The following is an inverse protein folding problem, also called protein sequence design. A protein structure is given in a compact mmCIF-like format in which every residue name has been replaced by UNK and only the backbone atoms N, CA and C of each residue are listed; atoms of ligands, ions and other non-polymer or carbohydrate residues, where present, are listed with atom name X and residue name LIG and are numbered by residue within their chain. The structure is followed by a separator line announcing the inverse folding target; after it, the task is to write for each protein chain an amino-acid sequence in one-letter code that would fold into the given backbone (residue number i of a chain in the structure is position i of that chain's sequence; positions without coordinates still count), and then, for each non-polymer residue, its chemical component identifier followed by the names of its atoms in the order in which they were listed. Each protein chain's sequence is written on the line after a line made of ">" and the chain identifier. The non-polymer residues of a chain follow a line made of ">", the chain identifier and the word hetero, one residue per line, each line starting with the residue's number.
data_IF_634522963219
#
_entry.id   IF_634522963219
#
_cell.length_a   1.000
_cell.length_b   1.000
_cell.length_c   1.000
_cell.angle_alpha   90.00
_cell.angle_beta   90.00
_cell.angle_gamma   90.00
#
_symmetry.space_group_name_H-M   'P 1'
#
loop_
_entity.id
_entity.type
_entity.pdbx_description
1 polymer ?
#
# COMPACT_ATOMS: atom_id res chain seq x y z
N UNK A 1 -16.05 28.41 -49.85
CA UNK A 1 -17.27 27.97 -49.75
C UNK A 1 -17.43 27.16 -48.77
N UNK A 2 -18.23 27.39 -47.35
CA UNK A 2 -18.77 26.68 -46.30
C UNK A 2 -19.95 25.77 -46.44
N UNK A 3 -20.12 24.95 -45.50
CA UNK A 3 -21.18 24.04 -44.73
C UNK A 3 -20.69 23.17 -44.25
N UNK A 4 -21.54 22.56 -42.99
CA UNK A 4 -22.51 23.35 -42.30
C UNK A 4 -22.62 22.34 -40.82
N UNK A 5 -22.69 23.30 -39.51
CA UNK A 5 -24.13 23.02 -38.81
C UNK A 5 -23.86 21.24 -38.44
N UNK A 6 -24.65 21.45 -37.03
CA UNK A 6 -25.60 22.75 -36.16
C UNK A 6 -25.72 21.94 -34.87
N UNK A 7 -26.23 22.85 -33.73
CA UNK A 7 -26.87 22.63 -32.48
C UNK A 7 -26.08 21.73 -31.67
N UNK A 8 -26.64 22.06 -30.09
CA UNK A 8 -27.56 22.96 -29.46
C UNK A 8 -28.31 22.26 -28.43
N UNK A 9 -27.78 22.91 -27.20
CA UNK A 9 -28.67 22.32 -25.96
C UNK A 9 -28.31 23.58 -24.37
N UNK A 10 -28.83 24.17 -24.77
CA UNK A 10 -28.94 25.10 -23.55
C UNK A 10 -30.75 25.37 -23.04
N UNK A 11 -30.51 25.90 -21.54
CA UNK A 11 -31.68 26.51 -20.62
C UNK A 11 -32.01 24.83 -19.59
N UNK A 12 -31.74 24.86 -17.86
CA UNK A 12 -32.29 24.22 -17.08
C UNK A 12 -33.44 25.34 -16.99
N UNK A 13 -34.45 24.57 -16.38
CA UNK A 13 -35.89 24.83 -16.34
C UNK A 13 -35.79 25.09 -14.58
N UNK A 14 -36.40 26.06 -13.55
CA UNK A 14 -36.53 26.60 -12.33
C UNK A 14 -37.99 26.26 -12.16
N UNK A 15 -38.16 25.45 -11.37
CA UNK A 15 -39.35 25.17 -10.57
C UNK A 15 -39.90 25.18 -9.03
N UNK A 16 -40.09 26.10 -8.43
CA UNK A 16 -40.16 26.14 -7.02
C UNK A 16 -41.66 26.36 -6.94
N UNK A 17 -42.29 25.02 -6.30
CA UNK A 17 -43.51 25.16 -5.84
C UNK A 17 -43.60 24.75 -4.25
N UNK A 18 -44.02 24.83 -3.05
CA UNK A 18 -43.98 24.65 -2.01
C UNK A 18 -45.62 24.16 -2.08
N UNK A 19 -45.71 22.99 -0.73
CA UNK A 19 -46.92 22.22 -0.69
C UNK A 19 -47.28 21.28 0.31
N UNK A 20 -46.96 22.41 1.80
CA UNK A 20 -47.27 21.95 3.00
C UNK A 20 -48.60 21.11 3.16
N UNK A 21 -48.35 19.53 3.35
CA UNK A 21 -49.71 18.58 4.22
C UNK A 21 -49.17 17.69 4.88
N UNK A 22 -49.37 18.51 6.60
CA UNK A 22 -48.74 17.60 6.86
C UNK A 22 -49.63 15.92 7.70
N UNK A 23 -49.86 15.12 8.12
CA UNK A 23 -50.20 14.10 8.98
C UNK A 23 -50.93 13.04 8.44
N UNK A 24 -49.78 11.85 8.65
CA UNK A 24 -50.73 10.81 9.83
C UNK A 24 -49.75 9.22 9.73
N UNK A 25 -49.36 9.13 10.99
CA UNK A 25 -48.81 7.84 11.78
C UNK A 25 -48.60 6.78 11.07
N UNK A 26 -47.69 6.09 10.84
CA UNK A 26 -47.46 4.94 11.62
C UNK A 26 -46.16 3.79 10.79
N UNK A 27 -44.99 3.32 11.79
CA UNK A 27 -44.15 3.15 11.71
C UNK A 27 -43.56 1.88 10.41
N UNK A 28 -42.75 2.16 9.86
CA UNK A 28 -41.99 1.10 9.42
C UNK A 28 -40.00 1.55 9.18
N UNK A 29 -39.99 1.54 9.86
CA UNK A 29 -38.09 0.34 9.57
C UNK A 29 -37.31 1.37 8.99
N UNK A 30 -36.67 2.47 9.74
CA UNK A 30 -35.95 2.99 9.15
C UNK A 30 -34.67 1.42 9.12
N UNK A 31 -34.33 1.71 7.26
CA UNK A 31 -33.65 0.18 7.42
C UNK A 31 -32.59 1.72 7.23
N UNK A 32 -31.76 1.67 8.13
CA UNK A 32 -30.18 1.73 8.29
C UNK A 32 -29.39 0.86 7.57
N UNK A 33 -28.83 1.08 6.30
CA UNK A 33 -28.13 0.53 5.44
C UNK A 33 -26.99 0.83 6.34
N UNK A 34 -26.51 -0.27 7.36
CA UNK A 34 -25.21 -0.49 7.62
C UNK A 34 -24.21 -0.89 6.47
N UNK A 35 -23.64 0.71 5.90
CA UNK A 35 -22.21 0.59 5.16
C UNK A 35 -21.51 -0.22 6.06
N UNK A 36 -21.54 -2.03 5.48
CA UNK A 36 -20.75 -3.30 6.40
C UNK A 36 -19.61 -2.37 6.51
N UNK A 37 -18.65 -2.05 7.69
CA UNK A 37 -17.75 -1.58 8.25
C UNK A 37 -16.85 -3.29 7.84
N UNK A 38 -15.86 -3.19 6.77
CA UNK A 38 -15.44 -3.82 6.00
C UNK A 38 -14.18 -4.36 6.73
N UNK A 39 -14.27 -5.89 7.53
CA UNK A 39 -13.47 -6.25 8.77
C UNK A 39 -12.18 -5.91 8.53
N UNK A 40 -11.61 -4.72 9.55
CA UNK A 40 -10.26 -4.51 9.68
C UNK A 40 -9.32 -5.27 8.88
N UNK A 41 -8.83 -4.95 7.71
CA UNK A 41 -7.65 -5.83 7.00
C UNK A 41 -6.72 -6.48 7.94
N UNK A 42 -6.52 -7.59 8.04
CA UNK A 42 -4.96 -8.07 8.74
C UNK A 42 -4.22 -7.80 8.30
N UNK A 43 -3.56 -7.07 9.21
CA UNK A 43 -2.08 -6.12 9.46
C UNK A 43 -1.14 -6.29 10.19
N UNK A 44 0.20 -6.95 9.48
CA UNK A 44 1.48 -7.08 10.35
C UNK A 44 2.51 -5.82 10.27
N UNK A 45 2.59 -5.91 11.18
CA UNK A 45 4.11 -5.53 11.60
C UNK A 45 5.82 -5.87 11.98
N UNK A 46 6.62 -5.59 10.82
CA UNK A 46 7.45 -6.26 10.92
C UNK A 46 8.52 -5.04 10.26
N UNK A 47 10.01 -5.25 11.27
CA UNK A 47 10.91 -4.55 10.23
C UNK A 47 11.61 -5.76 8.87
N UNK A 48 12.35 -4.79 8.13
CA UNK A 48 12.76 -5.55 6.56
C UNK A 48 14.48 -5.73 6.70
N UNK A 49 15.33 -6.47 6.92
CA UNK A 49 16.27 -6.80 7.61
C UNK A 49 17.23 -7.71 6.46
N UNK A 50 18.01 -6.65 5.74
CA UNK A 50 18.76 -7.04 4.51
C UNK A 50 19.99 -8.14 5.01
N UNK A 51 20.30 -9.00 4.18
CA UNK A 51 21.25 -10.05 4.65
C UNK A 51 22.72 -9.54 5.07
N UNK A 52 23.28 -8.24 4.87
CA UNK A 52 24.45 -7.51 5.27
C UNK A 52 23.97 -7.67 6.94
N UNK A 53 22.83 -7.40 7.30
CA UNK A 53 22.47 -7.25 8.88
C UNK A 53 21.68 -5.56 8.80
N UNK A 54 22.10 -4.38 7.76
CA UNK A 54 20.95 -3.65 7.65
C UNK A 54 19.73 -3.61 7.83
N UNK A 55 19.04 -2.30 7.94
CA UNK A 55 17.23 -2.60 8.04
C UNK A 55 16.98 -1.47 6.99
N UNK A 56 16.34 -1.90 6.03
CA UNK A 56 15.18 -0.80 5.28
C UNK A 56 14.38 0.06 6.19
N UNK A 57 14.76 1.36 5.90
CA UNK A 57 14.18 2.39 6.31
C UNK A 57 14.05 3.77 5.33
N UNK A 58 12.66 3.99 5.88
CA UNK A 58 11.55 4.42 5.32
C UNK A 58 12.29 6.19 5.91
N UNK A 59 12.69 7.15 4.94
CA UNK A 59 12.68 8.51 5.25
C UNK A 59 12.13 9.71 4.66
N UNK A 60 12.91 10.33 3.11
CA UNK A 60 12.28 10.64 2.28
C UNK A 60 11.92 9.90 1.07
N UNK A 61 13.19 9.01 1.12
CA UNK A 61 13.22 7.61 0.29
C UNK A 61 13.47 6.60 1.06
N UNK A 62 13.61 5.12 0.16
CA UNK A 62 14.23 3.97 0.58
C UNK A 62 14.95 4.04 0.98
N UNK A 63 15.81 3.40 1.89
CA UNK A 63 17.40 3.25 2.01
C UNK A 63 17.61 2.10 3.13
N UNK A 64 18.64 1.93 3.25
CA UNK A 64 19.37 0.87 4.11
C UNK A 64 20.54 1.61 4.86
N UNK A 65 19.94 1.59 6.30
CA UNK A 65 20.85 2.15 7.20
C UNK A 65 20.90 0.94 8.40
N UNK A 66 21.76 1.49 9.59
CA UNK A 66 22.11 0.30 10.81
C UNK A 66 20.60 0.13 11.51
N UNK A 67 20.06 -0.78 11.93
CA UNK A 67 18.89 -1.50 12.55
C UNK A 67 18.67 -0.86 14.10
N UNK A 68 17.66 -0.31 14.20
CA UNK A 68 16.86 0.38 15.27
C UNK A 68 15.99 -0.36 15.89
N UNK A 69 15.99 -0.63 17.20
CA UNK A 69 15.27 -1.40 17.88
C UNK A 69 13.65 -0.79 17.94
N UNK A 70 13.32 0.35 17.92
CA UNK A 70 12.32 1.08 18.30
C UNK A 70 12.00 2.34 16.92
N UNK A 71 12.85 1.98 16.18
CA UNK A 71 13.22 3.06 15.06
C UNK A 71 11.54 2.74 14.35
N UNK A 72 10.83 4.01 14.24
CA UNK A 72 9.48 3.96 13.26
C UNK A 72 9.70 4.61 12.16
N UNK A 73 11.02 4.97 11.29
CA UNK A 73 11.03 4.20 10.33
C UNK A 73 11.65 3.48 9.45
N UNK A 74 12.06 2.06 10.61
CA UNK A 74 12.42 0.86 10.06
C UNK A 74 10.91 -0.12 10.21
N UNK A 75 9.89 0.50 10.47
CA UNK A 75 8.77 -0.60 10.64
C UNK A 75 8.14 0.09 9.95
N UNK A 76 7.94 -1.31 9.32
CA UNK A 76 6.28 -1.86 8.07
C UNK A 76 5.65 -2.46 8.85
N UNK A 77 4.41 -2.08 7.85
CA UNK A 77 2.61 -3.27 7.89
C UNK A 77 2.90 -3.51 6.68
N UNK A 78 2.06 -4.68 6.82
CA UNK A 78 1.54 -5.62 5.38
C UNK A 78 0.13 -5.54 5.54
N UNK A 79 -0.70 -5.10 4.73
CA UNK A 79 -1.67 -4.82 4.39
C UNK A 79 -2.12 -6.42 3.49
N UNK A 80 -2.81 -7.18 3.73
CA UNK A 80 -3.38 -8.83 3.01
C UNK A 80 -4.21 -8.21 2.39
N UNK A 81 -5.73 -7.74 2.42
CA UNK A 81 -6.18 -7.08 1.06
C UNK A 81 -5.56 -6.87 0.13
N UNK A 82 -4.88 -5.83 -0.04
CA UNK A 82 -4.48 -4.92 -1.02
C UNK A 82 -2.68 -5.40 -1.06
N UNK A 83 -2.20 -6.53 -0.51
CA UNK A 83 -0.74 -7.06 -0.70
C UNK A 83 0.26 -5.76 -0.92
N UNK A 84 -0.02 -4.41 -0.04
CA UNK A 84 0.85 -3.56 0.03
C UNK A 84 1.26 -3.33 1.55
N UNK A 85 2.94 -2.70 1.19
CA UNK A 85 3.75 -2.76 2.34
C UNK A 85 4.05 -1.25 2.23
N UNK A 86 3.09 -0.67 3.43
CA UNK A 86 3.50 0.69 4.46
C UNK A 86 4.93 0.90 5.15
N UNK A 87 4.84 2.12 5.45
CA UNK A 87 5.88 2.72 6.22
C UNK A 87 4.73 3.09 7.41
N UNK A 88 5.84 3.29 8.65
CA UNK A 88 4.60 3.99 9.86
C UNK A 88 4.06 5.73 9.60
N UNK A 89 4.70 6.01 8.91
CA UNK A 89 3.55 7.01 7.69
C UNK A 89 2.55 7.02 7.10
N UNK A 90 1.88 5.64 6.85
CA UNK A 90 0.84 5.42 6.10
C UNK A 90 1.87 5.66 4.20
N UNK A 91 2.97 5.64 3.84
CA UNK A 91 3.08 5.59 2.32
C UNK A 91 3.14 4.28 2.05
N UNK A 92 3.25 3.78 1.07
CA UNK A 92 3.10 2.64 -0.03
C UNK A 92 4.50 2.37 -0.54
N UNK A 93 5.25 1.52 -0.05
CA UNK A 93 6.68 0.65 -1.01
C UNK A 93 5.82 1.00 -2.53
N UNK A 94 6.32 1.27 -3.07
CA UNK A 94 5.68 2.22 -4.58
C UNK A 94 7.06 1.36 -5.78
N UNK A 95 6.85 0.96 -6.38
CA UNK A 95 7.94 0.51 -7.81
C UNK A 95 8.02 1.42 -8.58
N UNK A 96 7.13 2.67 -8.76
CA UNK A 96 7.29 3.16 -9.89
C UNK A 96 7.79 4.67 -9.60
N UNK A 97 7.63 5.15 -8.22
CA UNK A 97 8.19 6.71 -7.73
C UNK A 97 9.55 6.69 -7.62
N UNK A 98 10.23 7.43 -7.75
CA UNK A 98 11.92 7.79 -7.17
C UNK A 98 11.80 8.01 -5.55
N UNK A 99 12.54 7.32 -5.29
CA UNK A 99 12.77 6.60 -3.86
C UNK A 99 11.81 5.77 -3.44
N UNK A 100 10.99 4.91 -3.71
CA UNK A 100 10.73 4.26 -3.55
C UNK A 100 9.14 3.99 -2.87
N UNK A 101 8.60 5.20 -2.35
CA UNK A 101 7.55 5.22 -1.45
C UNK A 101 6.22 6.52 -2.09
N UNK A 102 5.20 6.33 -2.11
CA UNK A 102 4.01 6.81 -2.67
C UNK A 102 3.14 6.73 -1.69
N UNK A 103 2.30 7.73 -1.74
CA UNK A 103 0.40 7.21 -1.52
C UNK A 103 0.02 6.32 -1.62
N UNK A 104 -0.56 5.81 -1.14
CA UNK A 104 -1.41 4.15 -1.11
C UNK A 104 -2.38 4.09 -1.94
N UNK A 105 -2.09 3.43 -2.99
CA UNK A 105 -3.59 3.11 -3.73
C UNK A 105 -4.12 1.30 -3.85
N UNK A 106 -5.24 1.26 -3.34
CA UNK A 106 -5.50 -0.25 -3.01
C UNK A 106 -5.49 -1.31 -4.79
N UNK A 107 -5.60 -0.62 -5.81
CA UNK A 107 -5.62 -1.43 -6.97
C UNK A 107 -4.01 -1.15 -7.64
N UNK A 108 -3.17 -0.50 -6.81
CA UNK A 108 -2.15 0.36 -7.81
C UNK A 108 -0.84 -1.05 -7.80
N UNK A 109 -0.87 -1.89 -8.94
CA UNK A 109 0.07 -2.98 -9.45
C UNK A 109 1.66 -2.59 -8.93
N UNK A 110 2.01 -1.62 -9.04
CA UNK A 110 3.28 -0.92 -8.04
C UNK A 110 3.67 -1.51 -6.78
N UNK A 111 2.58 -1.24 -6.48
CA UNK A 111 2.61 -1.09 -5.14
C UNK A 111 2.21 -2.41 -3.96
N UNK A 112 2.25 -3.29 -4.98
CA UNK A 112 1.69 -4.88 -4.70
C UNK A 112 2.94 -5.57 -4.91
N UNK A 113 3.21 -6.20 -3.29
CA UNK A 113 4.31 -6.77 -2.92
C UNK A 113 4.10 -8.05 -2.61
N UNK A 114 5.04 -8.93 -2.58
CA UNK A 114 4.72 -10.45 -1.47
C UNK A 114 6.39 -11.16 -1.63
N UNK A 115 6.43 -11.59 -0.26
CA UNK A 115 7.99 -11.90 -0.09
C UNK A 115 7.69 -13.67 0.00
N UNK A 116 8.59 -13.84 -1.10
CA UNK A 116 8.83 -15.19 -0.94
C UNK A 116 10.10 -15.52 0.31
N UNK A 117 9.29 -16.53 1.34
CA UNK A 117 10.38 -16.59 2.84
C UNK A 117 11.46 -17.53 2.14
N UNK A 118 11.33 -18.57 1.17
CA UNK A 118 12.42 -19.96 0.46
C UNK A 118 13.39 -18.84 0.18
N UNK A 119 12.77 -17.92 -0.18
CA UNK A 119 13.87 -17.54 -1.35
C UNK A 119 15.10 -16.02 -0.80
N UNK A 120 14.02 -15.59 0.42
CA UNK A 120 14.05 -14.42 0.96
C UNK A 120 14.19 -13.03 0.23
N UNK A 121 13.28 -12.94 -0.88
CA UNK A 121 13.16 -12.33 -1.97
C UNK A 121 11.69 -11.30 -1.75
N UNK A 122 12.00 -10.13 -1.71
CA UNK A 122 10.80 -9.23 -1.67
C UNK A 122 10.48 -8.89 -3.12
N UNK A 123 9.27 -9.36 -3.57
CA UNK A 123 8.70 -9.10 -4.87
C UNK A 123 8.02 -8.43 -4.66
N UNK A 124 7.71 -7.44 -6.08
CA UNK A 124 6.17 -6.80 -6.67
C UNK A 124 5.46 -7.83 -6.77
N UNK A 125 4.25 -8.14 -6.80
CA UNK A 125 3.10 -8.95 -7.16
C UNK A 125 3.31 -8.84 -8.68
N UNK A 126 2.87 -9.75 -9.47
CA UNK A 126 2.45 -9.60 -10.42
C UNK A 126 1.38 -9.44 -10.79
N UNK A 127 0.71 -8.11 -10.91
CA UNK A 127 -0.70 -7.86 -11.81
C UNK A 127 -1.24 -8.86 -12.41
N UNK A 128 -2.27 -8.87 -13.11
CA UNK A 128 -2.78 -9.82 -14.07
C UNK A 128 -2.26 -9.63 -15.43
N UNK A 129 -1.89 -10.27 -16.62
CA UNK A 129 -1.52 -11.13 -17.58
C UNK A 129 -0.25 -10.01 -18.17
N UNK A 130 -1.01 -8.14 -17.89
CA UNK A 130 -0.17 -7.47 -18.95
C UNK A 130 0.98 -6.50 -18.40
N UNK A 131 1.33 -7.01 -16.90
CA UNK A 131 2.09 -5.97 -16.14
C UNK A 131 3.64 -6.61 -16.36
N UNK A 132 4.66 -5.74 -16.22
CA UNK A 132 6.38 -5.98 -16.09
C UNK A 132 6.48 -6.73 -15.41
N UNK A 133 7.70 -7.86 -15.66
CA UNK A 133 8.01 -8.73 -15.44
C UNK A 133 8.63 -8.20 -13.71
N UNK A 134 7.50 -9.56 -12.87
CA UNK A 134 8.15 -8.80 -11.14
C UNK A 134 9.26 -8.56 -10.70
N UNK A 135 9.95 -7.57 -10.37
CA UNK A 135 10.94 -7.10 -10.01
C UNK A 135 10.78 -7.07 -8.55
N UNK A 136 12.35 -7.11 -7.94
CA UNK A 136 12.61 -7.68 -6.45
C UNK A 136 13.55 -6.70 -6.31
N UNK A 137 13.21 -5.93 -4.79
CA UNK A 137 14.05 -5.03 -3.77
C UNK A 137 15.62 -5.22 -3.81
N UNK A 138 16.48 -4.31 -3.92
CA UNK A 138 18.03 -4.66 -4.03
C UNK A 138 18.22 -3.48 -3.51
N UNK A 139 19.01 -3.92 -2.35
CA UNK A 139 20.19 -2.96 -1.88
C UNK A 139 21.83 -2.54 -2.95
N UNK A 140 21.88 -1.83 -2.88
CA UNK A 140 23.49 -1.66 -3.40
C UNK A 140 24.04 -0.40 -2.91
N UNK A 141 24.82 -0.33 -1.54
CA UNK A 141 25.40 0.13 -0.81
C UNK A 141 23.94 0.78 0.24
N UNK A 142 24.18 2.16 0.10
CA UNK A 142 23.31 2.44 1.24
C UNK A 142 21.79 2.77 0.36
N UNK A 143 21.78 2.86 -1.17
CA UNK A 143 20.55 2.89 -1.91
C UNK A 143 19.64 1.58 -2.43
N UNK A 144 18.26 1.85 -2.25
CA UNK A 144 17.55 0.65 -2.28
C UNK A 144 16.93 1.12 -3.88
N UNK A 145 16.54 -0.24 -4.51
CA UNK A 145 16.29 0.03 -6.05
C UNK A 145 15.24 -1.32 -6.61
N UNK A 146 14.67 -1.30 -7.65
CA UNK A 146 13.95 -2.62 -7.87
C UNK A 146 14.29 -3.70 -9.44
N UNK A 147 14.82 -4.48 -9.02
CA UNK A 147 15.85 -5.31 -10.11
C UNK A 147 15.40 -6.30 -10.48
N UNK A 148 15.43 -6.65 -11.69
CA UNK A 148 15.06 -8.49 -12.13
C UNK A 148 15.21 -9.39 -11.02
N UNK A 149 14.63 -10.05 -10.34
CA UNK A 149 14.77 -10.91 -9.08
C UNK A 149 15.84 -12.26 -9.49
N UNK A 150 16.66 -12.04 -8.63
CA UNK A 150 17.75 -13.31 -8.66
C UNK A 150 18.14 -13.58 -7.13
N UNK A 151 17.35 -15.01 -6.90
CA UNK A 151 17.65 -15.48 -5.63
C UNK A 151 19.40 -16.03 -5.19
N UNK A 152 20.04 -15.76 -6.24
CA UNK A 152 21.53 -16.08 -5.85
C UNK A 152 22.32 -15.00 -5.37
N UNK A 153 21.62 -13.47 -5.81
CA UNK A 153 22.15 -12.06 -5.45
C UNK A 153 21.96 -11.92 -4.15
N UNK A 154 22.99 -11.54 -3.43
CA UNK A 154 22.84 -11.22 -1.98
C UNK A 154 22.34 -9.71 -1.66
N UNK A 155 22.01 -9.20 -2.46
CA UNK A 155 21.79 -8.00 -2.41
C UNK A 155 20.45 -7.90 -2.37
N UNK A 156 19.56 -8.73 -2.76
CA UNK A 156 18.18 -9.18 -3.08
C UNK A 156 17.37 -10.05 -1.83
N UNK A 157 18.39 -10.08 -0.54
CA UNK A 157 17.88 -10.89 0.19
C UNK A 157 17.39 -10.48 1.35
N UNK A 158 16.34 -10.31 1.70
CA UNK A 158 15.97 -9.70 3.00
C UNK A 158 14.89 -10.98 4.12
N UNK A 159 14.72 -10.45 5.22
CA UNK A 159 14.30 -10.82 6.37
C UNK A 159 13.26 -9.86 6.50
N UNK A 160 11.81 -10.61 6.98
CA UNK A 160 10.78 -9.65 7.78
C UNK A 160 10.91 -10.27 9.50
N UNK A 161 11.80 -9.55 10.43
CA UNK A 161 11.96 -9.72 11.22
C UNK A 161 10.55 -8.75 12.36
N UNK A 162 9.69 -9.56 12.37
CA UNK A 162 8.80 -9.37 13.89
C UNK A 162 9.61 -8.64 15.05
N UNK A 163 8.87 -7.13 15.66
CA UNK A 163 9.23 -6.95 16.50
C UNK A 163 9.03 -7.58 17.12
N UNK A 164 9.47 -9.19 17.58
CA UNK A 164 8.99 -9.70 18.63
C UNK A 164 9.98 -8.69 19.90
N UNK A 165 8.70 -7.75 20.93
CA UNK A 165 9.46 -7.29 21.83
C UNK A 165 9.90 -8.32 23.01
N UNK A 166 11.59 -7.81 22.70
CA UNK A 166 12.56 -8.45 23.41
C UNK A 166 11.81 -8.37 25.24
N UNK A 167 11.18 -9.95 25.40
CA UNK A 167 10.88 -10.22 27.12
C UNK A 167 12.16 -9.63 27.55
N UNK A 168 11.96 -8.98 28.61
CA UNK A 168 13.27 -8.73 29.37
C UNK A 168 12.88 -9.96 30.43
N UNK A 169 13.82 -11.17 30.14
CA UNK A 169 13.98 -12.18 30.91
C UNK A 169 13.92 -13.25 30.20
N UNK A 170 15.35 -13.74 29.85
CA UNK A 170 15.51 -15.04 30.46
C UNK A 170 17.66 -15.12 30.13
N UNK A 171 18.50 -14.61 30.87
CA UNK A 171 19.51 -15.28 30.77
C UNK A 171 19.70 -15.67 32.51
N UNK A 172 21.14 -16.19 32.38
CA UNK A 172 21.05 -17.47 31.74
C UNK A 172 20.50 -18.75 32.51
#
# INVERSE_FOLDING_TARGET
>A
SPSSGAAGAGAADSGTEAGDAARNAAGRTAASTSTGSRPAAATMSFQVVHSSGSCLTADAELRVASCESEGRRQRFTASTDTSSIQDAGGRCLDAQEDGLLAGCQDSAAMQQWSFDALRQLLRRAPPGSAAPPPGCLAAGGTAVRVVPCNASEPEQRWQLARQLFHLPGHGP
#
